data_IF_664954628834
#
_entry.id   IF_664954628834
#
_cell.length_a   1.000
_cell.length_b   1.000
_cell.length_c   1.000
_cell.angle_alpha   90.00
_cell.angle_beta   90.00
_cell.angle_gamma   90.00
#
_symmetry.space_group_name_H-M   'P 1'
#
loop_
_entity.id
_entity.type
_entity.pdbx_description
1 polymer ?
#
# COMPACT_ATOMS: atom_id res chain seq x y z
N UNK A 1 4.30 31.98 24.65
CA UNK A 1 4.70 33.17 23.93
C UNK A 1 6.02 33.19 23.69
N UNK A 2 7.12 32.25 24.43
CA UNK A 2 8.48 32.36 23.46
C UNK A 2 8.66 31.94 22.11
N UNK A 3 8.06 30.56 22.02
CA UNK A 3 7.50 29.76 21.33
C UNK A 3 7.58 30.22 19.37
N UNK A 4 6.78 31.44 19.49
CA UNK A 4 5.98 32.15 18.60
C UNK A 4 6.90 33.12 18.06
N UNK A 5 8.39 33.33 19.15
CA UNK A 5 8.70 34.55 18.93
C UNK A 5 10.29 33.81 18.04
N UNK A 6 10.32 32.71 17.88
CA UNK A 6 11.31 32.11 17.59
C UNK A 6 11.32 31.94 15.92
N UNK A 7 10.22 31.17 15.87
CA UNK A 7 9.34 31.25 14.69
C UNK A 7 9.18 32.24 13.79
N UNK A 8 8.81 33.34 15.20
CA UNK A 8 8.56 34.91 13.81
C UNK A 8 9.93 35.43 13.86
N UNK A 9 11.09 35.17 14.47
CA UNK A 9 12.64 35.61 13.95
C UNK A 9 13.51 34.53 13.05
N UNK A 10 12.94 33.54 12.55
CA UNK A 10 13.39 32.55 11.53
C UNK A 10 13.05 32.95 10.77
N UNK A 11 11.49 33.43 10.65
CA UNK A 11 10.33 33.81 9.47
C UNK A 11 11.54 35.74 9.05
N UNK A 12 11.35 36.28 9.95
CA UNK A 12 11.89 37.49 9.85
C UNK A 12 13.49 37.50 8.99
N UNK A 13 14.08 36.30 9.49
CA UNK A 13 15.97 36.05 8.62
C UNK A 13 15.25 35.79 7.32
N UNK A 14 14.41 34.84 7.11
CA UNK A 14 14.15 34.65 6.27
C UNK A 14 13.85 35.58 5.32
N UNK A 15 13.18 36.49 6.04
CA UNK A 15 12.71 38.07 4.42
C UNK A 15 13.74 38.85 4.78
N UNK A 16 14.61 38.96 5.40
CA UNK A 16 15.82 39.81 5.22
C UNK A 16 17.06 39.33 4.10
N UNK A 17 16.93 38.03 4.00
CA UNK A 17 17.96 37.35 2.80
C UNK A 17 17.32 37.23 1.26
N UNK A 18 16.21 37.77 1.26
CA UNK A 18 15.35 37.98 0.25
C UNK A 18 15.78 39.24 -0.69
N UNK A 19 16.19 40.01 0.44
CA UNK A 19 15.89 41.51 -0.22
C UNK A 19 17.10 42.12 -0.66
N UNK A 20 18.17 41.26 -0.47
CA UNK A 20 20.18 41.85 -0.85
C UNK A 20 20.59 41.21 -1.47
N UNK A 21 20.35 40.33 -2.47
CA UNK A 21 21.34 39.83 -3.28
C UNK A 21 22.73 40.72 -4.08
N UNK A 22 23.44 40.87 -3.40
CA UNK A 22 25.24 41.69 -3.85
C UNK A 22 25.86 42.21 -3.38
N UNK A 23 25.75 42.52 -1.90
CA UNK A 23 26.41 43.89 -1.45
C UNK A 23 26.08 43.39 -0.41
N UNK A 24 26.46 42.39 0.74
CA UNK A 24 26.56 42.25 2.01
C UNK A 24 28.24 42.68 2.18
N UNK A 25 28.48 43.68 3.66
CA UNK A 25 29.77 43.40 4.01
C UNK A 25 30.26 42.84 4.72
N UNK A 26 31.76 42.25 5.05
CA UNK A 26 32.23 41.13 5.49
C UNK A 26 31.99 41.23 6.81
N UNK A 27 31.65 42.46 7.59
CA UNK A 27 31.24 41.78 8.59
C UNK A 27 29.45 41.27 8.99
N UNK A 28 28.71 41.96 7.63
CA UNK A 28 27.52 41.25 7.60
C UNK A 28 27.59 39.49 7.31
N UNK A 29 28.36 39.07 6.28
CA UNK A 29 28.73 37.66 6.27
C UNK A 29 29.43 37.12 7.05
N UNK A 30 30.39 37.49 7.71
CA UNK A 30 30.51 36.74 9.45
C UNK A 30 29.66 36.57 10.19
N UNK A 31 28.84 37.86 10.34
CA UNK A 31 27.45 37.90 11.35
C UNK A 31 26.59 37.01 11.01
N UNK A 32 26.41 36.73 9.85
CA UNK A 32 25.09 35.41 8.78
C UNK A 32 26.11 34.47 9.25
N UNK A 33 26.95 34.17 8.98
CA UNK A 33 28.22 33.14 9.28
C UNK A 33 28.07 32.18 10.76
N UNK A 34 28.19 33.01 11.58
CA UNK A 34 27.72 33.43 12.83
C UNK A 34 26.51 32.76 13.20
N UNK A 35 25.10 33.02 12.51
CA UNK A 35 24.43 32.80 13.05
C UNK A 35 23.58 31.90 12.61
N UNK A 36 24.05 31.48 11.11
CA UNK A 36 23.69 29.94 10.39
C UNK A 36 24.16 28.74 11.60
N UNK A 37 25.87 28.79 11.54
CA UNK A 37 26.68 28.42 12.87
C UNK A 37 25.51 28.03 13.84
N UNK A 38 24.85 29.07 14.66
CA UNK A 38 24.35 28.90 15.43
C UNK A 38 22.83 28.25 15.66
N UNK A 39 22.43 28.18 14.11
CA UNK A 39 21.23 27.62 13.53
C UNK A 39 21.19 26.09 13.54
N UNK A 40 22.21 25.48 12.58
CA UNK A 40 23.11 24.57 12.63
C UNK A 40 23.23 24.15 13.92
N UNK A 41 23.95 24.56 14.56
CA UNK A 41 23.87 23.87 16.62
C UNK A 41 23.02 23.44 16.76
N UNK A 42 21.64 24.50 16.77
CA UNK A 42 20.12 24.45 17.31
C UNK A 42 19.65 23.36 16.69
N UNK A 43 19.67 23.19 15.55
CA UNK A 43 19.10 22.20 14.40
C UNK A 43 20.07 20.87 14.82
N UNK A 44 21.11 20.13 15.43
CA UNK A 44 22.00 18.97 15.79
C UNK A 44 21.46 19.24 17.18
N UNK A 45 20.68 20.05 18.06
CA UNK A 45 20.07 19.48 19.09
C UNK A 45 18.57 19.78 19.62
N UNK A 46 18.12 19.76 18.39
CA UNK A 46 16.49 20.42 17.91
C UNK A 46 15.64 19.08 18.40
N UNK A 47 16.29 18.46 16.90
CA UNK A 47 15.18 17.14 16.88
C UNK A 47 16.27 16.37 16.19
N UNK A 48 15.40 14.70 16.84
CA UNK A 48 15.80 13.41 16.23
C UNK A 48 14.98 12.61 15.53
N UNK A 49 15.48 12.67 14.10
CA UNK A 49 13.84 11.51 14.14
C UNK A 49 14.21 10.58 13.42
N UNK A 50 12.90 9.60 14.04
CA UNK A 50 13.35 8.08 13.36
C UNK A 50 11.93 7.25 12.94
N UNK A 51 12.32 6.22 12.01
CA UNK A 51 11.34 6.08 11.05
C UNK A 51 10.80 4.39 12.10
N UNK A 52 9.34 4.59 12.23
CA UNK A 52 8.92 3.58 12.99
C UNK A 52 8.30 2.93 12.10
N UNK A 53 8.12 1.29 12.55
CA UNK A 53 7.84 0.35 11.68
C UNK A 53 6.62 -0.53 12.44
N UNK A 54 6.04 -1.14 12.25
CA UNK A 54 4.86 -1.95 13.53
C UNK A 54 4.65 -3.05 12.33
N UNK A 55 4.77 -4.42 12.81
CA UNK A 55 4.49 -5.68 12.00
C UNK A 55 3.10 -5.92 11.82
N UNK A 56 2.98 -6.63 10.84
CA UNK A 56 1.60 -7.03 9.95
C UNK A 56 1.11 -7.56 11.04
N UNK A 57 -0.54 -7.85 10.90
CA UNK A 57 -1.05 -8.67 11.68
C UNK A 57 -2.23 -9.02 10.76
N UNK A 58 -2.79 -10.26 10.73
CA UNK A 58 -4.11 -10.94 9.78
C UNK A 58 -5.75 -10.76 10.99
N UNK A 59 -5.14 -9.79 12.15
CA UNK A 59 -6.35 -9.46 12.85
C UNK A 59 -7.12 -8.61 12.25
N UNK A 60 -6.73 -7.64 11.33
CA UNK A 60 -7.99 -6.34 10.67
C UNK A 60 -7.27 -6.29 9.13
N UNK A 61 -8.05 -5.74 8.35
CA UNK A 61 -7.62 -5.20 6.91
C UNK A 61 -6.68 -4.23 6.75
N UNK A 62 -6.83 -3.16 8.22
CA UNK A 62 -5.86 -2.28 8.31
C UNK A 62 -4.37 -2.20 8.90
N UNK A 63 -4.13 -3.57 9.35
CA UNK A 63 -3.09 -3.83 9.72
C UNK A 63 -1.98 -5.16 9.02
N UNK A 64 -2.66 -5.60 7.97
CA UNK A 64 -2.06 -6.37 6.96
C UNK A 64 -0.93 -6.18 6.34
N UNK A 65 -0.73 -4.74 6.03
CA UNK A 65 0.94 -4.73 5.61
C UNK A 65 1.51 -4.05 6.75
N UNK A 66 0.86 -4.07 7.94
CA UNK A 66 1.90 -3.51 9.05
C UNK A 66 1.46 -1.89 9.06
N UNK A 67 2.05 -0.88 9.64
CA UNK A 67 2.25 0.34 10.13
C UNK A 67 3.58 0.51 9.95
N UNK A 68 3.56 2.26 9.71
CA UNK A 68 4.89 3.15 9.82
C UNK A 68 4.41 4.63 10.48
N UNK A 69 4.89 5.38 11.01
CA UNK A 69 4.49 6.43 11.25
C UNK A 69 6.24 7.19 11.54
N UNK A 70 6.76 8.23 11.25
CA UNK A 70 7.67 9.15 12.91
C UNK A 70 7.67 9.80 13.64
N UNK A 71 8.48 9.18 14.45
CA UNK A 71 9.34 9.52 15.66
C UNK A 71 10.05 10.57 15.60
N UNK A 72 9.76 12.42 16.44
CA UNK A 72 10.87 12.85 16.29
C UNK A 72 10.71 13.50 17.80
N UNK A 73 11.93 13.43 18.74
CA UNK A 73 12.66 13.32 19.88
C UNK A 73 13.54 14.64 20.16
N UNK A 74 13.49 15.49 21.08
CA UNK A 74 14.09 16.52 21.54
C UNK A 74 14.14 17.01 23.07
N UNK A 75 14.98 16.08 23.75
CA UNK A 75 14.76 16.64 24.98
C UNK A 75 15.06 17.62 26.12
N UNK A 76 15.75 18.71 24.95
CA UNK A 76 15.86 19.92 24.98
C UNK A 76 14.66 20.47 25.43
N UNK A 77 13.53 20.71 24.53
CA UNK A 77 12.13 21.46 24.58
C UNK A 77 11.21 20.31 25.08
N UNK A 78 11.63 19.37 25.59
CA UNK A 78 11.10 17.95 25.82
C UNK A 78 9.60 17.57 24.90
N UNK A 79 10.23 17.38 23.69
CA UNK A 79 9.34 16.90 22.59
C UNK A 79 9.81 15.20 22.29
N UNK A 80 8.60 14.53 22.23
CA UNK A 80 7.98 13.20 22.19
C UNK A 80 7.31 12.84 21.53
N UNK A 81 6.94 12.84 20.41
CA UNK A 81 6.17 12.57 19.39
C UNK A 81 5.87 11.85 18.22
N UNK A 82 4.92 11.05 17.89
CA UNK A 82 5.10 10.29 16.82
C UNK A 82 3.83 10.46 16.20
N UNK A 83 4.05 10.74 15.16
CA UNK A 83 3.90 11.45 14.06
C UNK A 83 2.77 10.23 12.87
N UNK A 84 1.88 9.83 12.93
CA UNK A 84 1.06 9.01 12.13
C UNK A 84 -0.06 9.25 11.32
N UNK A 85 0.51 8.62 9.63
CA UNK A 85 -0.45 8.85 8.83
C UNK A 85 -1.86 8.13 9.54
N UNK A 86 -3.29 7.90 9.52
CA UNK A 86 -4.20 7.32 10.01
C UNK A 86 -5.40 7.50 8.93
N UNK A 87 -5.58 6.62 8.49
CA UNK A 87 -6.84 6.22 7.60
C UNK A 87 -8.43 5.94 8.80
N UNK A 88 -9.45 6.70 7.92
CA UNK A 88 -10.88 6.19 8.75
C UNK A 88 -10.71 4.64 8.40
N UNK A 89 -11.01 3.98 9.45
CA UNK A 89 -11.44 2.55 9.49
C UNK A 89 -12.25 2.12 8.37
N UNK A 90 -11.32 1.26 7.18
CA UNK A 90 -12.32 0.31 6.77
C UNK A 90 -13.70 -0.23 7.11
N UNK A 91 -13.52 -0.83 8.22
CA UNK A 91 -14.82 -1.63 8.44
C UNK A 91 -15.87 -1.42 8.53
N UNK A 92 -17.33 -2.12 8.26
CA UNK A 92 -18.58 -1.43 7.91
C UNK A 92 -18.43 -0.16 7.12
N UNK A 93 -17.53 0.59 6.12
CA UNK A 93 -17.47 1.50 5.16
C UNK A 93 -16.60 1.26 4.16
N UNK A 94 -16.53 -0.21 3.87
CA UNK A 94 -16.16 -0.88 2.35
C UNK A 94 -16.68 0.24 1.37
N UNK A 95 -18.29 0.45 0.96
CA UNK A 95 -18.66 0.89 -0.22
C UNK A 95 -17.74 2.57 -0.14
N UNK A 96 -17.69 2.92 0.73
CA UNK A 96 -16.61 4.57 0.69
C UNK A 96 -15.84 4.32 0.47
N UNK A 97 -14.95 3.19 0.57
CA UNK A 97 -13.89 2.41 0.47
C UNK A 97 -13.56 2.83 -1.26
N UNK A 98 -14.31 1.70 -1.31
CA UNK A 98 -14.65 1.60 -2.90
C UNK A 98 -15.30 2.73 -3.83
N UNK A 99 -15.47 3.82 -3.18
CA UNK A 99 -15.95 5.23 -3.81
C UNK A 99 -14.98 6.03 -3.83
N UNK A 100 -13.79 5.63 -2.82
CA UNK A 100 -12.18 6.41 -3.02
C UNK A 100 -12.35 7.62 -2.72
N UNK A 101 -13.77 7.53 -0.92
CA UNK A 101 -14.15 8.43 -0.04
C UNK A 101 -13.82 8.64 1.20
N UNK A 102 -12.74 7.25 1.30
CA UNK A 102 -12.20 7.03 3.00
C UNK A 102 -11.23 8.66 3.16
N UNK A 103 -11.02 9.05 4.29
CA UNK A 103 -9.85 10.34 4.54
C UNK A 103 -8.73 9.48 5.37
N UNK A 104 -7.67 10.49 5.25
CA UNK A 104 -6.57 10.20 5.72
C UNK A 104 -6.07 11.38 6.22
N UNK A 105 -5.70 11.59 7.65
CA UNK A 105 -5.09 12.41 8.64
C UNK A 105 -2.90 12.14 8.89
N UNK A 106 -2.85 13.21 9.18
CA UNK A 106 -1.97 13.20 9.98
C UNK A 106 -1.98 13.28 11.69
N UNK A 107 -1.69 12.64 12.38
CA UNK A 107 -2.31 12.63 13.53
C UNK A 107 -0.71 12.56 14.59
N UNK A 108 -0.68 13.51 15.72
CA UNK A 108 0.68 13.61 16.68
C UNK A 108 0.05 12.93 17.87
N UNK A 109 0.76 11.66 18.44
CA UNK A 109 0.33 10.98 19.53
C UNK A 109 1.54 10.84 20.13
N UNK A 110 1.65 10.64 21.61
CA UNK A 110 2.21 10.47 22.69
C UNK A 110 2.59 8.71 22.59
N UNK A 111 4.18 8.51 23.31
CA UNK A 111 4.25 6.72 23.13
C UNK A 111 3.21 6.40 24.18
N UNK A 112 2.94 6.28 25.19
CA UNK A 112 1.94 5.77 25.92
C UNK A 112 0.36 5.43 24.47
N UNK A 113 0.21 6.48 24.10
CA UNK A 113 -1.05 6.29 23.12
C UNK A 113 -0.74 5.08 21.87
N UNK A 114 0.31 5.49 21.34
CA UNK A 114 1.07 4.67 20.05
C UNK A 114 1.03 2.68 20.26
N UNK A 115 2.44 2.74 21.46
CA UNK A 115 2.29 2.24 22.02
C UNK A 115 1.65 0.80 22.86
N UNK A 116 0.64 1.68 23.51
CA UNK A 116 -0.26 0.97 24.26
C UNK A 116 -1.55 0.76 23.57
N UNK A 117 -1.71 1.04 22.28
CA UNK A 117 -2.47 0.84 21.04
C UNK A 117 -2.05 -0.77 20.57
N UNK A 118 -0.41 -0.68 20.03
CA UNK A 118 0.11 -2.26 19.56
C UNK A 118 0.45 -2.93 20.17
N UNK A 119 0.50 -2.98 21.80
CA UNK A 119 0.83 -3.59 22.46
C UNK A 119 -0.37 -4.71 23.05
N UNK A 120 -1.49 -3.76 22.92
CA UNK A 120 -2.96 -4.35 23.01
C UNK A 120 -2.81 -5.55 21.71
N UNK A 121 -2.46 -5.02 20.96
CA UNK A 121 -2.82 -5.54 19.60
C UNK A 121 -1.30 -6.92 19.44
N UNK A 122 -0.45 -7.01 20.45
CA UNK A 122 0.39 -8.17 20.34
C UNK A 122 1.76 -7.95 19.44
N UNK A 123 1.67 -6.79 18.46
CA UNK A 123 2.62 -6.57 17.22
C UNK A 123 3.79 -5.89 17.70
N UNK A 124 4.60 -6.15 17.46
CA UNK A 124 6.15 -5.57 17.63
C UNK A 124 6.20 -4.58 16.87
N UNK A 125 6.82 -3.54 17.50
CA UNK A 125 7.04 -2.21 17.21
C UNK A 125 8.59 -1.74 17.13
N UNK A 126 9.23 -1.27 16.31
CA UNK A 126 10.63 -1.19 15.66
C UNK A 126 10.86 0.16 15.30
N UNK A 127 12.24 0.71 15.96
CA UNK A 127 12.24 2.29 15.17
C UNK A 127 13.66 2.21 14.62
N UNK A 128 13.59 3.09 13.93
CA UNK A 128 15.14 3.06 13.16
C UNK A 128 15.54 4.48 13.04
N UNK A 129 16.88 4.73 13.32
CA UNK A 129 17.48 6.78 13.59
C UNK A 129 17.65 6.75 11.88
N UNK A 130 17.17 7.98 11.57
CA UNK A 130 17.40 8.66 10.47
C UNK A 130 19.05 9.40 11.03
N UNK A 131 19.59 9.03 9.52
CA UNK A 131 20.79 9.95 9.52
C UNK A 131 20.54 11.10 8.76
N UNK A 132 19.55 11.65 8.53
CA UNK A 132 19.25 12.48 7.80
C UNK A 132 19.83 13.95 8.35
N UNK A 133 20.63 14.92 7.48
CA UNK A 133 21.23 16.06 7.98
C UNK A 133 20.20 17.18 8.64
N UNK A 134 20.48 18.03 9.50
CA UNK A 134 19.90 18.60 10.33
C UNK A 134 18.55 19.53 9.72
N UNK A 135 18.87 20.27 8.74
CA UNK A 135 18.13 21.44 8.14
C UNK A 135 17.35 20.03 7.18
N UNK A 136 17.27 18.89 6.96
CA UNK A 136 16.42 17.97 6.26
C UNK A 136 15.04 17.35 7.80
N UNK A 137 15.53 17.38 8.99
CA UNK A 137 15.28 16.75 9.85
C UNK A 137 13.91 18.16 10.60
N UNK A 138 14.41 19.36 10.32
CA UNK A 138 14.13 20.43 10.66
C UNK A 138 12.68 20.56 9.83
N UNK A 139 13.19 20.66 8.73
CA UNK A 139 11.73 20.38 7.23
C UNK A 139 11.04 19.57 7.31
N UNK A 140 11.27 18.58 7.88
CA UNK A 140 9.92 16.99 7.83
C UNK A 140 9.86 17.74 9.16
N UNK A 141 10.02 17.77 10.06
CA UNK A 141 9.67 18.39 11.39
C UNK A 141 8.48 19.31 11.21
N UNK A 142 8.80 20.37 10.56
CA UNK A 142 8.12 21.60 10.13
C UNK A 142 6.62 20.94 9.23
N UNK A 143 7.16 20.27 8.22
CA UNK A 143 6.35 19.88 7.73
C UNK A 143 4.86 18.53 8.32
N UNK A 144 4.96 17.77 9.09
CA UNK A 144 4.51 17.23 9.96
C UNK A 144 3.35 17.76 10.86
N UNK A 145 4.39 18.64 11.67
CA UNK A 145 3.88 19.85 12.63
C UNK A 145 3.03 20.97 11.92
N UNK A 146 2.69 21.29 10.65
CA UNK A 146 2.02 22.13 9.85
C UNK A 146 1.07 21.47 9.50
N UNK A 147 1.10 20.22 9.12
CA UNK A 147 0.08 19.37 8.62
C UNK A 147 -1.46 18.45 9.48
N UNK A 148 -0.14 18.56 10.95
CA UNK A 148 -1.62 18.14 12.30
C UNK A 148 -1.82 19.19 12.34
N UNK A 149 -1.20 20.78 12.47
CA UNK A 149 -1.88 21.99 13.12
C UNK A 149 -2.80 22.61 12.26
N UNK A 150 -2.80 22.02 11.04
CA UNK A 150 -3.74 22.39 9.67
C UNK A 150 -5.26 21.43 9.84
N UNK A 151 -4.60 20.29 9.85
CA UNK A 151 -5.69 19.12 10.65
C UNK A 151 -5.60 18.64 8.61
N UNK A 152 -5.02 17.92 8.05
CA UNK A 152 -4.29 17.67 6.58
C UNK A 152 -5.72 16.24 6.93
N UNK A 153 -6.09 16.49 5.69
CA UNK A 153 -7.13 15.67 5.44
C UNK A 153 -7.24 15.19 3.60
N UNK A 154 -6.75 14.02 3.68
CA UNK A 154 -6.36 13.61 2.30
C UNK A 154 -7.45 12.03 1.96
N UNK A 155 -7.61 12.06 0.45
CA UNK A 155 -8.47 11.01 -0.08
C UNK A 155 -7.57 9.97 0.68
N UNK A 156 -7.69 9.06 1.36
CA UNK A 156 -6.81 7.55 1.15
C UNK A 156 -7.01 6.48 -0.01
N UNK A 157 -6.00 6.61 -0.19
CA UNK A 157 -5.63 4.90 -1.27
C UNK A 157 -4.64 3.94 -0.70
N UNK A 158 -4.85 2.91 -0.87
CA UNK A 158 -3.86 1.82 0.35
C UNK A 158 -2.33 1.86 -1.21
N UNK A 159 -2.48 2.12 -2.45
CA UNK A 159 -1.39 2.24 -3.42
C UNK A 159 -0.59 3.87 -3.19
N UNK A 160 -1.47 5.06 -3.62
CA UNK A 160 -0.60 5.52 -3.73
C UNK A 160 -0.61 7.05 -2.24
N UNK A 161 -1.29 6.29 -1.11
CA UNK A 161 -1.77 7.23 0.19
C UNK A 161 -1.66 6.39 1.46
N UNK A 162 -0.86 5.61 1.69
CA UNK A 162 -0.73 4.46 2.62
C UNK A 162 0.26 5.37 3.55
N UNK A 163 0.39 4.74 5.06
CA UNK A 163 1.20 5.25 5.83
C UNK A 163 2.51 5.53 5.29
N UNK A 164 3.20 4.12 4.57
CA UNK A 164 5.06 3.95 4.44
C UNK A 164 4.96 5.29 2.81
N UNK A 165 4.08 5.36 2.23
CA UNK A 165 4.53 6.32 0.76
C UNK A 165 3.81 7.49 1.32
N UNK A 166 3.18 7.77 2.30
CA UNK A 166 3.29 9.33 2.27
C UNK A 166 4.35 9.87 3.56
N UNK A 167 4.66 9.05 4.28
CA UNK A 167 6.60 9.03 4.98
C UNK A 167 7.34 9.28 3.30
N UNK A 168 7.25 8.04 2.69
CA UNK A 168 8.66 8.63 1.53
C UNK A 168 8.01 9.83 1.13
N UNK A 169 7.07 10.19 0.57
CA UNK A 169 7.05 11.75 0.39
C UNK A 169 7.11 12.65 0.88
N UNK A 170 7.08 12.81 2.11
CA UNK A 170 7.37 13.70 3.61
C UNK A 170 8.47 13.91 3.32
N UNK A 171 9.86 12.73 3.48
CA UNK A 171 11.05 12.86 3.44
C UNK A 171 11.46 13.55 2.06
N UNK A 172 11.04 13.00 0.99
CA UNK A 172 11.59 13.93 -0.33
C UNK A 172 10.82 15.36 -0.65
N UNK A 173 9.87 16.06 0.12
CA UNK A 173 9.85 17.13 0.27
C UNK A 173 10.30 17.81 1.03
N UNK A 174 10.57 16.87 2.14
CA UNK A 174 11.81 18.04 3.34
C UNK A 174 13.19 18.20 3.04
N UNK A 175 13.29 17.09 1.85
CA UNK A 175 15.14 17.17 1.14
C UNK A 175 14.58 18.43 0.04
N UNK A 176 13.76 18.50 -0.43
CA UNK A 176 13.37 19.79 -1.61
C UNK A 176 13.41 20.69 -1.16
N UNK A 177 12.72 20.80 0.06
CA UNK A 177 12.57 22.72 1.22
C UNK A 177 13.98 22.74 1.27
N UNK A 178 14.61 21.90 2.24
CA UNK A 178 15.94 22.03 2.71
C UNK A 178 16.64 22.64 1.61
N UNK A 179 17.19 21.89 0.17
CA UNK A 179 17.73 22.27 -0.69
C UNK A 179 17.50 23.20 -1.06
N UNK A 180 16.37 23.84 -1.69
CA UNK A 180 15.75 25.38 -1.62
C UNK A 180 15.92 26.40 -1.06
N UNK A 181 15.87 26.01 0.39
CA UNK A 181 16.23 27.19 1.67
C UNK A 181 17.66 27.11 1.74
N UNK A 182 18.04 26.39 1.92
CA UNK A 182 19.78 26.76 2.29
C UNK A 182 20.77 26.27 1.21
N UNK A 183 20.03 25.82 -0.15
CA UNK A 183 21.40 25.86 -1.31
C UNK A 183 21.95 24.77 -1.26
N UNK A 184 21.39 23.56 -0.75
CA UNK A 184 22.45 22.13 -0.68
C UNK A 184 21.55 21.68 -1.81
N UNK A 185 22.12 20.30 -2.11
CA UNK A 185 22.03 19.66 -2.83
C UNK A 185 21.85 18.06 -2.49
N UNK A 186 20.96 17.81 -1.04
CA UNK A 186 20.78 16.65 -0.80
C UNK A 186 19.70 15.43 -1.79
N UNK A 187 20.58 14.38 -1.47
CA UNK A 187 19.56 13.33 -2.32
C UNK A 187 19.51 12.09 -2.05
N UNK A 188 18.60 11.51 -1.57
CA UNK A 188 18.93 9.83 -1.87
C UNK A 188 18.96 9.19 -2.57
N UNK A 189 20.26 8.28 -2.15
CA UNK A 189 21.09 7.80 -3.24
C UNK A 189 20.74 6.25 -2.80
N UNK A 190 19.65 5.60 -3.74
CA UNK A 190 19.22 4.21 -3.27
C UNK A 190 20.80 3.33 -4.20
N UNK A 191 20.53 2.09 -3.25
CA UNK A 191 21.53 1.43 -3.90
C UNK A 191 20.86 0.24 -4.97
N UNK A 192 21.66 0.10 -5.91
CA UNK A 192 21.46 -0.82 -6.97
C UNK A 192 19.82 -1.56 -6.83
N UNK A 193 18.95 -1.10 -7.54
CA UNK A 193 17.28 -1.78 -7.19
C UNK A 193 17.67 -3.37 -7.69
N UNK A 194 17.65 -3.83 -6.57
CA UNK A 194 17.36 -5.79 -6.97
C UNK A 194 16.27 -6.07 -7.96
N UNK A 195 16.44 -7.30 -8.26
CA UNK A 195 15.49 -8.22 -8.94
C UNK A 195 13.88 -8.01 -8.23
N UNK A 196 13.69 -7.67 -7.18
CA UNK A 196 12.87 -7.12 -6.43
C UNK A 196 11.76 -6.45 -6.87
N UNK A 197 12.36 -5.18 -7.27
CA UNK A 197 11.83 -3.59 -7.85
C UNK A 197 11.24 -4.18 -9.05
N UNK A 198 11.79 -5.41 -10.04
CA UNK A 198 10.92 -5.16 -10.96
C UNK A 198 9.44 -6.03 -11.41
N UNK A 199 9.28 -6.28 -9.63
CA UNK A 199 8.01 -6.87 -9.39
C UNK A 199 7.26 -5.44 -9.20
N UNK A 200 5.89 -5.78 -9.76
CA UNK A 200 4.73 -5.09 -10.05
C UNK A 200 4.14 -4.73 -8.33
N UNK A 201 3.05 -3.59 -8.16
CA UNK A 201 2.35 -3.59 -6.89
C UNK A 201 1.89 -4.77 -6.26
N UNK A 202 1.12 -5.32 -7.46
CA UNK A 202 0.34 -6.67 -7.08
C UNK A 202 1.26 -8.04 -6.66
N UNK A 203 2.48 -7.93 -7.55
CA UNK A 203 3.62 -8.89 -6.81
C UNK A 203 4.06 -8.70 -5.17
N UNK A 204 4.57 -7.30 -5.33
CA UNK A 204 4.43 -6.76 -3.79
C UNK A 204 3.68 -7.14 -3.01
N UNK A 205 2.26 -6.97 -2.86
CA UNK A 205 1.21 -6.85 -2.02
C UNK A 205 0.86 -9.06 -1.93
N UNK A 206 1.56 -9.24 -3.20
CA UNK A 206 1.15 -10.88 -3.32
C UNK A 206 2.16 -12.09 -2.58
N UNK A 207 3.32 -11.30 -2.45
CA UNK A 207 3.90 -11.96 -1.73
C UNK A 207 4.62 -11.82 -0.57
N UNK A 208 4.26 -10.78 0.05
CA UNK A 208 4.09 -10.08 1.00
C UNK A 208 2.73 -10.85 2.58
N UNK A 209 1.71 -10.88 1.64
CA UNK A 209 0.50 -11.12 2.63
C UNK A 209 0.30 -12.65 2.28
N UNK A 210 -0.14 -13.72 3.52
CA UNK A 210 -0.44 -14.80 3.83
C UNK A 210 -1.56 -14.81 3.06
N UNK A 211 -1.76 -16.32 2.70
CA UNK A 211 -2.76 -16.67 1.88
C UNK A 211 -3.97 -16.81 2.90
N UNK A 212 -4.87 -15.94 2.31
CA UNK A 212 -6.18 -15.24 3.10
C UNK A 212 -7.40 -14.61 1.94
N UNK A 213 -8.53 -15.01 2.56
CA UNK A 213 -9.34 -13.87 1.93
C UNK A 213 -9.10 -12.72 1.93
N UNK A 214 -8.11 -11.76 2.86
CA UNK A 214 -7.88 -10.31 2.26
C UNK A 214 -6.64 -10.53 1.36
N UNK A 215 -6.29 -11.53 1.05
CA UNK A 215 -5.18 -11.15 0.10
C UNK A 215 -5.70 -11.55 -1.21
N UNK A 216 -7.25 -12.48 -1.23
CA UNK A 216 -8.14 -12.69 -2.29
C UNK A 216 -8.75 -11.57 -2.92
N UNK A 217 -9.43 -10.84 -1.84
CA UNK A 217 -10.14 -9.82 -1.95
C UNK A 217 -8.70 -8.56 -2.91
N UNK A 218 -7.85 -8.04 -1.82
CA UNK A 218 -7.00 -7.37 -2.55
C UNK A 218 -6.57 -7.67 -3.93
N UNK A 219 -6.30 -9.76 -4.19
CA UNK A 219 -5.64 -9.27 -5.93
C UNK A 219 -7.39 -9.57 -6.61
N UNK A 220 -8.29 -9.84 -6.32
CA UNK A 220 -9.45 -9.25 -7.03
C UNK A 220 -9.68 -7.83 -7.35
N UNK A 221 -9.14 -6.90 -6.67
CA UNK A 221 -10.23 -5.75 -6.28
C UNK A 221 -8.67 -4.64 -7.49
N UNK A 222 -7.55 -5.06 -7.07
CA UNK A 222 -5.90 -4.55 -7.56
C UNK A 222 -6.54 -5.12 -9.29
N UNK A 223 -6.05 -3.77 -9.93
CA UNK A 223 -5.39 -3.63 -11.33
C UNK A 223 -5.27 -2.86 -11.92
N UNK A 224 -5.28 -2.54 -13.41
CA UNK A 224 -4.63 -1.37 -13.95
C UNK A 224 -3.30 -0.88 -14.08
N UNK A 225 -2.87 0.71 -13.08
CA UNK A 225 -1.43 0.62 -12.58
C UNK A 225 -0.46 0.14 -11.82
N UNK A 226 -1.35 -1.05 -10.91
CA UNK A 226 -0.83 -2.00 -9.78
C UNK A 226 -0.22 -3.06 -10.82
N UNK A 227 -0.72 -3.20 -11.44
CA UNK A 227 0.09 -4.04 -13.06
C UNK A 227 1.04 -3.45 -13.59
N UNK A 228 1.51 -2.72 -13.66
CA UNK A 228 2.51 -1.45 -14.51
C UNK A 228 4.19 -2.08 -13.88
N UNK A 229 4.88 -2.48 -14.12
CA UNK A 229 6.27 -2.91 -13.72
C UNK A 229 7.04 -1.71 -13.64
N UNK A 230 6.84 -0.55 -14.45
CA UNK A 230 7.39 0.68 -14.92
C UNK A 230 7.08 2.02 -13.89
N UNK A 231 5.78 1.35 -13.07
CA UNK A 231 6.44 2.51 -11.70
C UNK A 231 7.45 2.82 -10.68
N UNK A 232 7.80 4.07 -10.55
CA UNK A 232 9.13 4.45 -10.04
C UNK A 232 9.14 3.55 -8.60
N UNK A 233 11.00 3.17 -8.60
CA UNK A 233 11.10 2.55 -7.25
C UNK A 233 10.56 2.98 -5.77
N UNK A 234 10.28 4.05 -5.34
CA UNK A 234 10.09 4.39 -4.72
C UNK A 234 8.38 4.62 -4.45
N UNK A 235 7.92 4.73 -5.03
CA UNK A 235 6.68 4.33 -5.39
C UNK A 235 5.83 2.62 -5.33
N UNK A 236 6.86 2.21 -5.39
CA UNK A 236 6.75 0.79 -4.83
C UNK A 236 6.90 0.57 -3.25
N UNK A 237 7.35 1.49 -2.31
CA UNK A 237 7.57 1.32 -0.86
C UNK A 237 6.45 1.63 -0.06
N UNK A 238 5.28 0.82 -0.53
CA UNK A 238 4.22 0.88 0.31
C UNK A 238 4.10 -0.32 1.56
N UNK A 239 5.11 -0.89 1.70
CA UNK A 239 5.02 -1.95 2.98
C UNK A 239 5.91 -1.54 3.69
N UNK A 240 5.76 -1.20 4.95
CA UNK A 240 6.64 -0.56 6.04
C UNK A 240 7.79 -1.44 6.30
N UNK A 241 8.16 -2.46 6.32
CA UNK A 241 8.86 -3.34 6.78
C UNK A 241 9.93 -3.64 5.49
N UNK A 242 9.53 -3.46 3.81
CA UNK A 242 10.22 -3.12 3.05
C UNK A 242 10.77 -1.58 2.54
N UNK A 243 10.09 -1.16 3.48
CA UNK A 243 10.29 0.55 3.44
C UNK A 243 11.51 0.55 4.29
N UNK A 244 11.77 0.23 5.89
CA UNK A 244 12.30 0.35 6.39
C UNK A 244 14.15 -0.52 5.90
N UNK A 245 13.99 -1.78 5.37
CA UNK A 245 15.16 -2.59 4.99
C UNK A 245 15.38 -1.90 3.35
N UNK A 246 14.99 -1.38 2.92
CA UNK A 246 15.43 -0.60 1.58
C UNK A 246 16.13 0.72 1.98
N UNK A 247 15.78 1.55 2.66
CA UNK A 247 16.22 2.86 3.63
C UNK A 247 17.33 2.74 4.44
N UNK A 248 17.86 1.31 4.71
CA UNK A 248 18.88 0.88 5.66
C UNK A 248 20.08 1.22 4.70
N UNK A 249 19.26 0.88 3.28
CA UNK A 249 20.32 0.34 2.24
C UNK A 249 21.06 1.96 1.54
N UNK A 250 19.92 2.54 1.48
CA UNK A 250 20.04 3.71 0.93
C UNK A 250 21.21 4.97 2.04
N UNK A 251 21.73 5.96 1.41
CA UNK A 251 22.46 6.95 1.55
C UNK A 251 22.06 8.21 1.23
N UNK A 252 22.08 8.94 2.63
CA UNK A 252 22.22 10.61 1.98
C UNK A 252 23.25 11.19 2.48
N UNK A 253 24.03 12.23 2.04
CA UNK A 253 25.04 12.66 1.97
C UNK A 253 26.07 11.69 2.73
N UNK A 254 26.56 10.75 2.06
CA UNK A 254 27.54 9.61 2.43
C UNK A 254 27.23 9.17 3.42
N UNK A 255 26.39 8.90 4.42
CA UNK A 255 25.69 8.29 5.40
C UNK A 255 24.89 7.35 5.10
N UNK A 256 24.81 6.18 5.43
CA UNK A 256 23.35 5.35 5.64
C UNK A 256 22.00 6.29 5.78
N UNK A 257 20.99 6.03 5.16
CA UNK A 257 19.41 6.91 5.25
C UNK A 257 19.24 6.27 6.67
N UNK A 258 18.92 5.56 7.17
CA UNK A 258 18.43 4.73 8.24
C UNK A 258 19.79 3.99 9.73
N UNK A 259 19.66 3.89 10.43
CA UNK A 259 21.18 3.35 11.20
C UNK A 259 20.85 1.53 10.89
N UNK A 260 21.74 0.67 10.74
CA UNK A 260 21.52 -0.44 10.83
C UNK A 260 21.03 -1.01 11.94
N UNK A 261 20.90 -0.83 13.06
CA UNK A 261 19.89 -1.31 13.87
C UNK A 261 19.29 -0.71 14.93
N UNK A 262 18.62 -1.40 14.53
CA UNK A 262 16.88 -1.12 15.31
C UNK A 262 16.76 -0.67 16.91
N UNK A 263 16.02 -0.17 17.02
CA UNK A 263 15.40 -0.23 19.06
C UNK A 263 14.19 -0.75 18.57
N UNK A 264 13.94 -2.45 19.43
CA UNK A 264 12.89 -2.66 19.76
C UNK A 264 12.16 -1.79 20.80
N UNK A 265 10.82 -1.33 20.46
CA UNK A 265 9.97 -0.92 21.22
C UNK A 265 9.25 -1.63 22.04
N UNK A 266 8.84 -2.23 21.27
CA UNK A 266 7.65 -3.50 21.45
C UNK A 266 8.18 -5.06 20.90
N UNK A 267 8.36 -6.28 21.88
CA UNK A 267 8.72 -7.30 20.79
C UNK A 267 7.36 -7.56 20.15
N UNK A 268 7.50 -8.65 18.95
CA UNK A 268 6.17 -9.13 18.57
C UNK A 268 5.95 -10.24 19.18
N UNK A 269 4.52 -10.42 19.71
CA UNK A 269 3.62 -11.33 20.31
C UNK A 269 2.86 -12.08 19.10
N UNK A 270 3.03 -12.02 17.66
CA UNK A 270 1.74 -12.27 16.94
C UNK A 270 1.99 -13.73 16.51
N UNK A 271 0.45 -14.74 17.00
CA UNK A 271 0.57 -15.84 16.41
C UNK A 271 -0.59 -15.81 15.11
N UNK A 272 -0.11 -15.51 13.73
CA UNK A 272 -0.38 -16.06 12.52
C UNK A 272 -1.34 -17.62 12.34
N UNK A 273 -2.62 -16.93 12.76
CA UNK A 273 -3.77 -18.10 12.87
C UNK A 273 -3.97 -18.54 11.50
N UNK A 274 -3.72 -17.73 10.31
CA UNK A 274 -4.20 -18.11 9.24
C UNK A 274 -5.70 -18.45 8.99
N UNK A 275 -6.56 -18.53 7.50
CA UNK A 275 -7.80 -18.99 7.55
C UNK A 275 -8.03 -20.58 7.11
N UNK A 276 -8.70 -20.87 8.34
CA UNK A 276 -8.78 -22.35 8.45
C UNK A 276 -9.62 -22.99 6.81
N UNK A 277 -10.57 -21.77 6.04
CA UNK A 277 -11.04 -22.02 5.20
C UNK A 277 -10.67 -21.04 4.32
N UNK A 278 -9.65 -21.55 3.61
CA UNK A 278 -9.07 -20.50 2.39
C UNK A 278 -9.80 -19.95 0.69
N UNK A 279 -9.29 -19.18 0.47
CA UNK A 279 -10.11 -18.84 -1.10
C UNK A 279 -9.48 -20.00 -2.05
N UNK A 280 -8.36 -20.74 -1.71
CA UNK A 280 -8.34 -21.98 -2.39
C UNK A 280 -8.92 -23.20 -2.43
N UNK A 281 -9.41 -23.10 -0.94
CA UNK A 281 -10.09 -24.80 -0.86
C UNK A 281 -11.62 -24.20 -0.79
N UNK A 282 -12.36 -23.08 -1.00
CA UNK A 282 -13.31 -22.61 -1.06
C UNK A 282 -13.75 -22.88 -2.76
N UNK A 283 -12.33 -22.44 -4.15
CA UNK A 283 -12.35 -22.33 -5.15
C UNK A 283 -12.50 -23.69 -5.63
N UNK A 284 -11.59 -24.65 -5.06
CA UNK A 284 -11.71 -26.10 -4.96
C UNK A 284 -13.11 -27.17 -5.41
N UNK A 285 -13.76 -26.40 -3.79
CA UNK A 285 -15.14 -26.66 -3.32
C UNK A 285 -15.68 -26.72 -3.94
N UNK A 286 -15.92 -25.21 -4.96
CA UNK A 286 -16.47 -24.54 -6.43
C UNK A 286 -16.63 -25.60 -7.48
N UNK A 287 -14.93 -25.96 -7.73
CA UNK A 287 -15.01 -26.77 -9.12
C UNK A 287 -15.55 -27.97 -8.71
N UNK A 288 -15.05 -28.70 -7.60
CA UNK A 288 -15.73 -30.02 -7.01
C UNK A 288 -17.48 -30.12 -6.99
N UNK A 289 -18.35 -29.37 -7.19
CA UNK A 289 -19.56 -28.63 -6.87
C UNK A 289 -19.86 -28.87 -8.39
N UNK A 290 -18.98 -28.21 -9.52
CA UNK A 290 -19.19 -27.65 -11.01
C UNK A 290 -19.23 -29.55 -11.56
N UNK A 291 -18.22 -30.13 -11.42
CA UNK A 291 -17.89 -31.74 -11.40
C UNK A 291 -18.80 -32.42 -11.50
N UNK A 292 -19.24 -32.34 -9.98
CA UNK A 292 -20.36 -33.26 -9.42
C UNK A 292 -21.69 -32.71 -10.20
N UNK A 293 -22.00 -31.57 -10.58
CA UNK A 293 -23.37 -31.33 -12.04
C UNK A 293 -23.63 -31.85 -12.58
N UNK A 294 -22.43 -32.11 -13.28
CA UNK A 294 -22.50 -32.98 -14.63
C UNK A 294 -23.21 -34.56 -14.73
N UNK A 295 -23.16 -35.15 -13.39
CA UNK A 295 -23.60 -36.21 -13.05
C UNK A 295 -25.09 -35.82 -12.61
N UNK A 296 -25.46 -34.72 -12.43
CA UNK A 296 -26.85 -34.71 -12.18
C UNK A 296 -27.77 -33.74 -12.97
N UNK A 297 -28.90 -34.14 -12.80
CA UNK A 297 -29.73 -33.62 -14.03
C UNK A 297 -30.03 -32.20 -13.73
N UNK A 298 -30.05 -32.24 -12.68
CA UNK A 298 -31.20 -30.67 -11.99
C UNK A 298 -29.94 -29.56 -11.96
N UNK A 299 -30.49 -29.15 -12.03
CA UNK A 299 -29.71 -27.34 -12.29
C UNK A 299 -29.55 -26.38 -11.12
N UNK A 300 -29.68 -26.43 -10.54
CA UNK A 300 -30.06 -26.09 -8.63
C UNK A 300 -28.08 -25.52 -8.32
N UNK A 301 -27.25 -26.44 -8.51
CA UNK A 301 -25.90 -25.94 -8.56
C UNK A 301 -25.44 -25.33 -9.98
N UNK A 302 -26.30 -25.55 -10.46
CA UNK A 302 -25.39 -24.53 -12.06
C UNK A 302 -26.07 -23.03 -11.63
N UNK A 303 -27.22 -23.00 -11.28
CA UNK A 303 -27.51 -21.74 -10.91
C UNK A 303 -26.97 -20.79 -9.66
N UNK A 304 -26.53 -21.80 -8.76
CA UNK A 304 -25.67 -21.44 -7.31
C UNK A 304 -24.32 -21.19 -8.30
N UNK A 305 -23.73 -21.33 -8.64
CA UNK A 305 -22.59 -20.98 -9.62
C UNK A 305 -22.52 -19.61 -10.21
N UNK A 306 -23.56 -19.64 -11.53
CA UNK A 306 -24.48 -18.62 -12.32
C UNK A 306 -24.10 -17.08 -11.47
N UNK A 307 -25.07 -17.67 -9.92
CA UNK A 307 -25.31 -16.27 -9.35
C UNK A 307 -23.80 -15.80 -8.31
N UNK A 308 -22.64 -16.97 -8.29
CA UNK A 308 -21.25 -16.38 -7.93
C UNK A 308 -20.68 -15.64 -9.06
N UNK A 309 -20.67 -16.15 -10.29
CA UNK A 309 -20.26 -15.76 -11.29
C UNK A 309 -20.95 -14.16 -11.47
N UNK A 310 -22.03 -13.60 -11.67
CA UNK A 310 -22.98 -12.64 -11.98
C UNK A 310 -22.55 -11.54 -10.70
N UNK A 311 -22.18 -12.04 -9.31
CA UNK A 311 -22.02 -11.18 -8.23
C UNK A 311 -20.51 -10.49 -8.52
N UNK A 312 -19.41 -11.95 -8.86
CA UNK A 312 -18.24 -10.91 -9.37
C UNK A 312 -18.42 -9.77 -10.20
N UNK A 313 -19.39 -10.76 -11.69
CA UNK A 313 -19.00 -9.91 -12.95
C UNK A 313 -19.66 -8.52 -12.75
N UNK A 314 -20.41 -7.88 -11.96
CA UNK A 314 -21.02 -6.77 -11.23
C UNK A 314 -20.09 -6.40 -10.68
N UNK A 315 -19.31 -6.70 -9.64
CA UNK A 315 -18.03 -5.90 -9.08
C UNK A 315 -17.18 -5.50 -10.14
N UNK A 316 -17.16 -6.42 -11.21
CA UNK A 316 -15.50 -5.98 -11.94
C UNK A 316 -16.38 -5.15 -12.75
N UNK A 317 -17.64 -4.91 -13.06
CA UNK A 317 -18.40 -3.70 -13.78
C UNK A 317 -18.03 -2.51 -13.13
N UNK A 318 -18.39 -2.13 -11.83
CA UNK A 318 -18.17 -1.34 -10.80
C UNK A 318 -17.01 -1.00 -10.55
N UNK A 319 -15.97 -2.12 -10.73
CA UNK A 319 -14.44 -1.71 -10.23
C UNK A 319 -14.37 -0.69 -11.46
N UNK A 320 -14.65 -1.19 -12.89
CA UNK A 320 -13.96 -0.14 -14.15
C UNK A 320 -14.87 1.15 -13.96
N UNK A 321 -16.13 1.63 -13.04
CA UNK A 321 -16.47 3.10 -13.28
C UNK A 321 -15.95 3.43 -11.88
N UNK A 322 -15.21 2.72 -10.94
CA UNK A 322 -14.67 2.98 -9.62
C UNK A 322 -13.66 4.26 -9.72
N UNK A 323 -13.87 5.54 -8.81
CA UNK A 323 -12.43 6.19 -8.82
C UNK A 323 -11.24 5.74 -8.03
N UNK A 324 -11.67 4.42 -7.28
CA UNK A 324 -10.43 4.16 -6.62
C UNK A 324 -9.28 3.54 -7.64
N UNK A 325 -7.78 4.24 -6.90
CA UNK A 325 -6.72 4.09 -7.64
C UNK A 325 -6.48 2.37 -7.69
N UNK A 326 -5.79 2.22 -8.80
CA UNK A 326 -5.72 0.91 -8.92
C UNK A 326 -6.58 -0.65 -9.52
N UNK A 327 -7.90 0.04 -9.68
CA UNK A 327 -8.91 -0.86 -9.56
C UNK A 327 -9.22 -0.53 -11.59
N UNK A 328 -8.80 0.68 -12.22
CA UNK A 328 -9.06 1.10 -13.63
C UNK A 328 -9.45 -0.56 -14.29
N UNK A 329 -8.57 -1.34 -14.47
CA UNK A 329 -8.56 -2.56 -15.19
C UNK A 329 -8.05 -3.78 -14.52
N UNK A 330 -8.87 -4.54 -14.63
CA UNK A 330 -8.53 -6.05 -14.21
C UNK A 330 -8.63 -6.95 -15.40
N UNK A 331 -7.61 -8.17 -15.43
CA UNK A 331 -8.26 -9.25 -16.98
C UNK A 331 -8.91 -10.13 -15.94
N UNK A 332 -9.80 -9.85 -14.54
CA UNK A 332 -10.59 -10.76 -13.87
C UNK A 332 -11.99 -10.71 -15.04
N UNK A 333 -12.14 -9.35 -15.29
CA UNK A 333 -13.47 -8.80 -16.01
C UNK A 333 -13.91 -9.62 -17.37
N UNK A 334 -12.98 -10.36 -17.76
CA UNK A 334 -12.88 -11.48 -18.98
C UNK A 334 -13.92 -12.84 -18.29
N UNK A 335 -13.37 -13.59 -17.21
CA UNK A 335 -14.51 -14.70 -16.91
C UNK A 335 -15.44 -14.34 -15.70
N UNK A 336 -14.71 -13.12 -15.11
CA UNK A 336 -16.07 -12.85 -14.22
C UNK A 336 -16.93 -11.21 -14.41
N UNK A 337 -18.04 -12.11 -15.70
CA UNK A 337 -18.84 -10.99 -15.85
C UNK A 337 -20.23 -11.60 -15.78
N UNK A 338 -21.15 -10.85 -15.98
CA UNK A 338 -22.54 -11.06 -15.69
C UNK A 338 -23.16 -11.90 -16.91
N UNK A 339 -22.33 -11.89 -18.20
CA UNK A 339 -23.19 -12.02 -19.52
C UNK A 339 -23.69 -13.78 -19.22
N UNK A 340 -23.37 -14.44 -18.73
CA UNK A 340 -23.74 -15.80 -18.97
C UNK A 340 -24.77 -16.22 -18.31
N UNK A 341 -25.81 -15.32 -17.19
CA UNK A 341 -26.80 -15.13 -16.61
C UNK A 341 -27.89 -14.81 -17.24
N UNK A 342 -27.30 -13.24 -18.31
CA UNK A 342 -28.34 -12.89 -19.09
C UNK A 342 -28.54 -13.73 -20.55
N UNK A 343 -27.87 -14.21 -21.18
CA UNK A 343 -27.63 -15.31 -22.28
C UNK A 343 -27.95 -16.95 -22.41
N UNK A 344 -28.55 -17.22 -20.72
CA UNK A 344 -28.37 -18.58 -20.30
C UNK A 344 -29.07 -19.37 -21.30
N UNK A 345 -30.24 -18.86 -21.59
CA UNK A 345 -31.29 -19.30 -22.23
C UNK A 345 -30.67 -19.89 -23.52
N UNK A 346 -29.80 -19.33 -24.30
CA UNK A 346 -29.14 -19.84 -25.53
C UNK A 346 -27.01 -20.22 -25.54
N UNK A 347 -27.37 -21.18 -24.27
CA UNK A 347 -26.05 -21.42 -23.73
C UNK A 347 -25.19 -22.19 -24.40
N UNK A 348 -26.13 -23.40 -24.93
CA UNK A 348 -26.00 -24.36 -26.03
C UNK A 348 -25.19 -23.87 -27.22
N UNK A 349 -25.31 -22.46 -28.20
CA UNK A 349 -24.95 -22.03 -28.88
C UNK A 349 -23.29 -21.44 -28.48
N UNK A 350 -23.52 -20.78 -27.30
CA UNK A 350 -22.02 -19.83 -27.32
C UNK A 350 -20.80 -21.11 -26.42
N UNK A 351 -21.43 -22.12 -25.69
CA UNK A 351 -20.93 -22.68 -24.69
C UNK A 351 -19.49 -22.98 -25.26
N UNK A 352 -19.08 -23.83 -26.26
CA UNK A 352 -17.73 -23.74 -26.88
C UNK A 352 -17.12 -22.56 -27.43
N UNK A 353 -17.57 -21.75 -27.52
CA UNK A 353 -16.65 -20.27 -27.95
C UNK A 353 -16.26 -19.57 -26.58
N UNK A 354 -16.95 -19.84 -25.46
CA UNK A 354 -16.93 -19.08 -24.10
C UNK A 354 -15.77 -19.69 -23.64
N UNK A 355 -15.60 -21.20 -23.46
CA UNK A 355 -14.75 -21.87 -22.64
C UNK A 355 -13.42 -21.94 -23.42
N UNK A 356 -13.67 -21.66 -25.50
CA UNK A 356 -12.39 -21.32 -25.92
C UNK A 356 -11.65 -20.31 -25.10
N UNK A 357 -12.43 -19.20 -25.09
CA UNK A 357 -12.32 -18.03 -24.22
C UNK A 357 -11.42 -18.12 -23.23
N UNK A 358 -12.38 -18.49 -22.32
CA UNK A 358 -11.62 -18.59 -20.41
C UNK A 358 -10.49 -19.86 -20.90
N UNK A 359 -10.31 -20.56 -21.61
CA UNK A 359 -9.20 -21.69 -21.98
C UNK A 359 -7.68 -20.37 -22.34
N UNK A 360 -8.09 -19.41 -23.21
CA UNK A 360 -7.15 -18.84 -23.56
C UNK A 360 -6.71 -18.23 -22.76
N UNK A 361 -7.58 -17.51 -21.87
CA UNK A 361 -7.41 -16.62 -20.34
C UNK A 361 -6.51 -17.25 -19.63
N UNK A 362 -6.50 -18.78 -19.30
CA UNK A 362 -6.11 -19.11 -18.51
C UNK A 362 -5.05 -19.22 -18.45
N UNK A 363 -4.32 -20.19 -20.05
CA UNK A 363 -2.99 -19.75 -20.60
C UNK A 363 -2.42 -18.61 -20.52
N UNK A 364 -3.04 -17.36 -20.87
CA UNK A 364 -2.31 -16.14 -20.88
C UNK A 364 -1.80 -15.78 -19.31
N UNK A 365 -2.79 -16.12 -18.39
CA UNK A 365 -2.80 -15.74 -17.25
C UNK A 365 -0.89 -16.24 -16.19
N UNK A 366 -1.21 -18.08 -16.50
CA UNK A 366 -0.34 -18.65 -16.42
C UNK A 366 1.27 -18.49 -17.32
N UNK A 367 1.12 -18.47 -18.22
CA UNK A 367 2.70 -17.35 -19.09
C UNK A 367 2.90 -15.88 -18.80
N UNK A 368 1.63 -15.43 -18.34
CA UNK A 368 1.74 -13.76 -18.15
C UNK A 368 3.35 -14.03 -17.15
N UNK A 369 4.10 -12.15 -17.72
CA UNK A 369 5.93 -12.15 -16.95
C UNK A 369 5.31 -11.92 -15.78
N UNK A 370 4.15 -11.24 -15.29
CA UNK A 370 3.71 -10.95 -13.97
C UNK A 370 3.06 -11.37 -13.26
N UNK A 371 2.64 -11.57 -12.01
CA UNK A 371 1.37 -12.59 -11.58
C UNK A 371 0.29 -11.78 -11.43
N UNK A 372 -0.71 -11.87 -12.33
CA UNK A 372 -2.08 -11.40 -12.33
C UNK A 372 -2.91 -11.67 -11.39
N UNK A 373 -2.95 -13.21 -11.41
CA UNK A 373 -4.27 -13.49 -10.53
C UNK A 373 -3.43 -14.87 -9.17
N UNK A 374 -4.63 -15.12 -8.65
CA UNK A 374 -4.05 -16.26 -7.47
C UNK A 374 -4.44 -17.43 -7.99
N UNK A 375 -4.39 -18.15 -7.94
CA UNK A 375 -4.28 -20.29 -8.23
C UNK A 375 -6.10 -20.29 -7.83
N UNK A 376 -6.71 -19.69 -6.69
CA UNK A 376 -8.22 -19.65 -6.40
C UNK A 376 -9.13 -19.15 -8.10
N UNK A 377 -8.35 -17.85 -8.52
CA UNK A 377 -9.43 -17.34 -9.78
C UNK A 377 -9.23 -18.34 -10.65
N UNK A 378 -8.24 -18.81 -10.83
CA UNK A 378 -8.07 -19.81 -11.61
C UNK A 378 -9.30 -21.12 -12.14
N UNK A 379 -9.34 -22.17 -10.39
CA UNK A 379 -9.88 -22.74 -10.12
C UNK A 379 -11.65 -22.22 -10.23
N UNK A 380 -11.90 -20.99 -9.91
CA UNK A 380 -13.32 -20.35 -9.95
C UNK A 380 -13.42 -20.48 -11.33
N UNK A 381 -12.97 -20.20 -12.50
CA UNK A 381 -13.12 -19.74 -13.64
C UNK A 381 -13.02 -21.29 -14.59
N UNK A 382 -12.00 -22.28 -14.07
CA UNK A 382 -13.09 -23.64 -14.33
C UNK A 382 -13.90 -23.72 -14.04
N UNK A 383 -14.32 -23.52 -12.77
CA UNK A 383 -15.74 -24.15 -12.56
C UNK A 383 -17.07 -23.17 -13.48
N UNK A 384 -16.94 -21.99 -13.67
CA UNK A 384 -17.67 -21.89 -14.03
C UNK A 384 -17.82 -21.62 -15.61
N UNK A 385 -16.76 -22.40 -16.41
CA UNK A 385 -16.21 -22.95 -17.38
C UNK A 385 -17.12 -24.27 -17.48
N UNK A 386 -16.95 -25.06 -16.92
CA UNK A 386 -17.78 -26.29 -16.84
C UNK A 386 -19.34 -26.40 -16.76
N UNK A 387 -19.42 -25.14 -15.58
CA UNK A 387 -21.29 -25.26 -15.55
C UNK A 387 -21.75 -24.73 -16.79
N UNK A 388 -20.94 -23.57 -17.97
CA UNK A 388 -21.23 -23.32 -19.06
C UNK A 388 -21.39 -24.74 -20.15
N UNK A 389 -20.37 -25.78 -19.87
CA UNK A 389 -20.28 -26.93 -20.75
C UNK A 389 -20.80 -27.88 -20.68
N UNK A 390 -21.53 -27.75 -19.59
CA UNK A 390 -22.09 -28.65 -18.92
C UNK A 390 -23.07 -30.03 -20.02
N UNK A 391 -24.19 -29.76 -20.61
CA UNK A 391 -25.06 -29.62 -21.64
C UNK A 391 -24.52 -30.48 -22.95
N UNK A 392 -23.08 -30.13 -23.24
CA UNK A 392 -21.81 -30.56 -24.34
C UNK A 392 -21.21 -31.86 -24.00
N UNK A 393 -20.62 -31.55 -22.26
CA UNK A 393 -20.07 -32.79 -22.06
C UNK A 393 -20.76 -33.84 -21.39
N UNK A 394 -22.32 -33.49 -21.09
CA UNK A 394 -23.26 -34.91 -20.57
C UNK A 394 -23.10 -35.61 -22.09
N UNK A 395 -23.46 -34.73 -23.32
CA UNK A 395 -23.81 -35.43 -24.66
C UNK A 395 -22.82 -36.50 -24.93
N UNK A 396 -22.00 -35.82 -24.88
CA UNK A 396 -20.24 -36.23 -25.00
C UNK A 396 -20.25 -37.90 -24.17
N UNK A 397 -20.57 -37.69 -22.92
CA UNK A 397 -20.41 -38.96 -22.45
C UNK A 397 -21.76 -39.94 -22.68
N UNK A 398 -22.57 -39.66 -22.81
CA UNK A 398 -23.77 -40.30 -23.15
C UNK A 398 -23.25 -41.20 -24.25
N UNK A 399 -22.94 -40.32 -25.67
CA UNK A 399 -22.47 -40.86 -26.85
C UNK A 399 -21.32 -41.74 -26.69
N UNK A 400 -20.00 -42.15 -26.04
CA UNK A 400 -19.22 -42.56 -25.58
C UNK A 400 -19.47 -43.87 -24.51
N UNK A 401 -20.66 -43.56 -23.86
CA UNK A 401 -21.18 -44.92 -23.08
C UNK A 401 -22.15 -45.88 -23.93
N UNK A 402 -22.83 -45.19 -25.26
CA UNK A 402 -23.61 -46.29 -26.49
C UNK A 402 -22.70 -46.84 -27.64
N UNK A 403 -21.57 -46.15 -27.92
CA UNK A 403 -20.72 -46.88 -28.46
C UNK A 403 -19.91 -47.94 -27.52
#
# INVERSE_FOLDING_TARGET
>A
MKRWLYIVLLLLASTIVRANGDTLSMAERNAMQGFNDTIDRMAEDFVEVSLVVVDPSDEALYSALGHSCLHFECAHFGIDTFYSYVSEDIEGKVFRFLMNDLRMGLVGLNADELLGEYSHEKRGVREYKFNLPPEVEMELWRICDLHVSRGLNLKYDYITRGCAISIVHSVERAIEAANRMYGTDYEIMYADWGPEFKRTLREIGYDFAPESWLRFAGMTLIGGNADNPNISNTEKLIIPCELASTWQKAMIDGKPLLESQATELLPSEIEYKGDKFTPLCASLLLLLLAIGSLFWEKTYIDWAILLIQTIMGCLMLWLLVSPLPGSEWSWLIIPFNPLPVIFWKWRDKWAMPYATLMMVWIIGMICAPHRLVENAHVLIVLAFTLTILKNQIRNLIITLKND
#
